data_IF_566327345670
#
_entry.id   IF_566327345670
#
_cell.length_a   1.000
_cell.length_b   1.000
_cell.length_c   1.000
_cell.angle_alpha   90.00
_cell.angle_beta   90.00
_cell.angle_gamma   90.00
#
_symmetry.space_group_name_H-M   'P 1'
#
loop_
_entity.id
_entity.type
_entity.pdbx_description
1 polymer ?
#
# COMPACT_ATOMS: atom_id res chain seq x y z
N UNK A 1 37.93 -12.96 -23.18
CA UNK A 1 36.40 -12.39 -22.99
C UNK A 1 35.64 -12.03 -23.69
N UNK A 2 36.53 -10.90 -24.59
CA UNK A 2 35.50 -10.21 -25.43
C UNK A 2 35.18 -10.69 -26.93
N UNK A 3 36.55 -11.46 -27.24
CA UNK A 3 37.08 -11.83 -28.46
C UNK A 3 35.93 -13.02 -28.69
N UNK A 4 35.16 -13.59 -27.59
CA UNK A 4 34.43 -14.45 -27.61
C UNK A 4 32.59 -14.40 -27.22
N UNK A 5 32.58 -13.67 -26.52
CA UNK A 5 31.31 -12.61 -26.17
C UNK A 5 30.87 -12.09 -27.28
N UNK A 6 31.37 -11.16 -27.89
CA UNK A 6 31.06 -10.19 -28.97
C UNK A 6 30.68 -11.02 -29.91
N UNK A 7 31.03 -12.17 -30.61
CA UNK A 7 30.41 -13.20 -31.59
C UNK A 7 28.83 -13.56 -30.95
N UNK A 8 29.02 -14.38 -29.92
CA UNK A 8 28.03 -14.90 -29.48
C UNK A 8 26.34 -13.73 -29.00
N UNK A 9 26.80 -12.71 -28.28
CA UNK A 9 25.99 -11.70 -28.08
C UNK A 9 25.56 -11.09 -29.80
N UNK A 10 26.08 -10.88 -30.34
CA UNK A 10 25.80 -10.63 -31.92
C UNK A 10 24.62 -11.32 -32.60
N UNK A 11 24.46 -12.05 -32.21
CA UNK A 11 23.60 -13.50 -32.59
C UNK A 11 22.66 -13.76 -31.67
N UNK A 12 22.29 -13.24 -30.65
CA UNK A 12 21.16 -13.62 -29.54
C UNK A 12 20.46 -11.90 -29.34
N UNK A 13 19.51 -12.05 -28.58
CA UNK A 13 18.66 -10.88 -28.32
C UNK A 13 19.48 -9.71 -27.67
N UNK A 14 20.38 -9.72 -27.61
CA UNK A 14 21.58 -9.07 -26.35
C UNK A 14 22.57 -8.36 -27.44
N UNK A 15 22.37 -8.02 -28.92
CA UNK A 15 23.45 -7.41 -29.62
C UNK A 15 23.23 -5.42 -29.24
N UNK A 16 22.69 -5.40 -28.02
CA UNK A 16 22.90 -3.65 -27.77
C UNK A 16 23.54 -3.25 -26.19
N UNK A 17 24.19 -4.95 -26.12
CA UNK A 17 25.27 -5.32 -25.03
C UNK A 17 26.77 -5.10 -25.54
N UNK A 18 26.66 -5.33 -26.76
CA UNK A 18 28.03 -5.01 -27.78
C UNK A 18 29.24 -3.87 -27.36
N UNK A 19 28.34 -2.96 -27.67
CA UNK A 19 29.47 -1.78 -27.08
C UNK A 19 29.51 -1.40 -25.68
N UNK A 20 29.36 -2.25 -24.96
CA UNK A 20 29.30 -2.58 -23.46
C UNK A 20 31.14 -2.89 -23.22
N UNK A 21 31.52 -4.35 -24.36
CA UNK A 21 32.36 -4.96 -24.26
C UNK A 21 33.93 -4.63 -25.16
N UNK A 22 34.30 -3.42 -24.62
CA UNK A 22 35.27 -2.82 -25.20
C UNK A 22 36.26 -3.03 -24.69
N UNK A 23 36.44 -3.50 -23.73
CA UNK A 23 37.72 -3.85 -22.58
C UNK A 23 37.80 -4.47 -21.31
N UNK A 24 38.60 -4.92 -20.53
CA UNK A 24 38.41 -5.63 -19.26
C UNK A 24 36.96 -5.44 -18.80
N UNK A 25 36.10 -6.25 -19.08
CA UNK A 25 34.54 -6.38 -18.40
C UNK A 25 34.68 -7.55 -17.78
N UNK A 26 33.47 -7.76 -16.37
CA UNK A 26 33.24 -9.01 -15.58
C UNK A 26 31.58 -8.50 -15.65
N UNK A 27 31.31 -9.91 -16.01
CA UNK A 27 29.77 -10.08 -15.89
C UNK A 27 29.26 -10.76 -14.54
N UNK A 28 28.90 -10.59 -14.01
CA UNK A 28 27.91 -10.68 -12.32
C UNK A 28 26.83 -11.61 -12.90
N UNK A 29 26.50 -12.73 -12.66
CA UNK A 29 25.46 -13.73 -12.91
C UNK A 29 24.68 -14.13 -11.27
N UNK A 30 23.25 -13.90 -11.44
CA UNK A 30 22.81 -14.13 -10.23
C UNK A 30 21.19 -14.85 -10.87
N UNK A 31 20.36 -16.08 -10.54
CA UNK A 31 19.67 -16.39 -10.40
C UNK A 31 18.61 -15.59 -9.71
N UNK A 32 18.74 -14.85 -8.75
CA UNK A 32 17.90 -13.65 -8.05
C UNK A 32 18.84 -12.14 -8.07
N UNK A 33 17.86 -11.54 -8.38
CA UNK A 33 17.54 -9.81 -8.57
C UNK A 33 17.49 -9.12 -7.82
N UNK A 34 18.63 -9.68 -7.15
CA UNK A 34 19.60 -8.60 -5.56
C UNK A 34 20.07 -7.74 -6.22
N UNK A 35 19.38 -6.80 -6.61
CA UNK A 35 20.41 -5.21 -7.25
C UNK A 35 20.65 -4.51 -6.62
N UNK A 36 20.07 -4.35 -5.01
CA UNK A 36 20.35 -3.54 -4.20
C UNK A 36 21.54 -3.99 -2.99
N UNK A 37 21.95 -5.22 -2.95
CA UNK A 37 22.65 -5.80 -2.83
C UNK A 37 24.09 -5.68 -3.41
N UNK A 38 24.04 -5.99 -4.98
CA UNK A 38 25.11 -5.97 -5.75
C UNK A 38 25.67 -3.99 -5.69
N UNK A 39 24.79 -3.57 -5.60
CA UNK A 39 24.93 -2.23 -5.57
C UNK A 39 25.69 -1.40 -4.49
N UNK A 40 25.41 -2.25 -2.98
CA UNK A 40 25.87 -1.94 -2.36
C UNK A 40 27.21 -1.98 -1.89
N UNK A 41 27.33 -3.42 -2.32
CA UNK A 41 28.79 -3.97 -2.64
C UNK A 41 29.83 -3.03 -4.15
N UNK A 42 29.41 -3.00 -4.98
CA UNK A 42 29.97 -1.87 -5.83
C UNK A 42 30.03 -0.69 -5.67
N UNK A 43 29.58 0.14 -4.51
CA UNK A 43 29.71 1.61 -3.97
C UNK A 43 31.03 0.78 -2.54
N UNK A 44 31.27 0.07 -2.34
CA UNK A 44 32.13 -0.16 -1.19
C UNK A 44 33.91 -0.28 -2.59
N UNK A 45 33.41 -0.72 -3.73
CA UNK A 45 34.68 -1.19 -4.64
C UNK A 45 34.78 -0.03 -5.55
N UNK A 46 35.35 1.22 -5.45
CA UNK A 46 35.09 2.25 -6.72
C UNK A 46 35.77 2.04 -8.07
N UNK A 47 37.16 0.74 -7.40
CA UNK A 47 37.57 0.56 -8.87
C UNK A 47 36.69 0.08 -9.75
N UNK A 48 35.49 -0.56 -9.40
CA UNK A 48 34.62 -1.07 -10.23
C UNK A 48 33.09 -0.38 -10.91
N UNK A 49 33.09 0.30 -11.98
CA UNK A 49 31.94 0.75 -12.55
C UNK A 49 31.30 -0.15 -13.36
N UNK A 50 29.84 0.03 -12.53
CA UNK A 50 28.56 -0.53 -13.54
C UNK A 50 28.60 -0.04 -14.62
N UNK A 51 28.30 -0.60 -15.75
CA UNK A 51 28.13 -0.12 -17.34
C UNK A 51 26.36 -0.15 -17.46
N UNK A 52 26.11 -1.44 -17.21
CA UNK A 52 24.35 -1.69 -17.48
C UNK A 52 24.30 -3.03 -16.83
N UNK A 53 23.08 -3.63 -16.74
CA UNK A 53 22.96 -5.02 -16.52
C UNK A 53 21.82 -5.28 -17.24
N UNK A 54 21.13 -6.87 -17.47
CA UNK A 54 19.99 -7.00 -18.32
C UNK A 54 19.49 -8.41 -17.03
N UNK A 55 17.78 -7.20 -16.46
CA UNK A 55 16.91 -7.94 -15.33
C UNK A 55 15.74 -8.50 -16.60
N UNK A 56 15.61 -9.73 -16.39
CA UNK A 56 14.11 -10.50 -17.05
C UNK A 56 14.30 -9.68 -18.32
N UNK A 57 15.13 -10.28 -18.93
CA UNK A 57 15.55 -10.35 -20.86
C UNK A 57 15.16 -8.37 -21.29
N UNK A 58 15.51 -7.56 -19.87
CA UNK A 58 15.82 -6.26 -20.40
C UNK A 58 16.86 -5.65 -19.63
N UNK A 59 17.37 -4.97 -20.90
CA UNK A 59 18.55 -4.01 -20.60
C UNK A 59 18.38 -2.68 -19.78
N UNK A 60 19.33 -2.55 -18.95
CA UNK A 60 19.09 -1.26 -18.02
C UNK A 60 20.45 -0.43 -18.26
N UNK A 61 20.71 0.55 -18.05
CA UNK A 61 21.66 1.03 -18.08
C UNK A 61 21.88 1.36 -16.35
N UNK A 62 22.96 2.10 -15.90
CA UNK A 62 23.52 2.17 -14.59
C UNK A 62 22.39 3.17 -13.87
N UNK A 63 21.71 3.82 -14.64
CA UNK A 63 20.29 4.62 -13.86
C UNK A 63 19.17 3.71 -13.93
N UNK A 64 19.27 2.71 -14.88
CA UNK A 64 18.04 1.83 -14.46
C UNK A 64 18.32 0.93 -13.34
N UNK A 65 19.19 0.58 -13.11
CA UNK A 65 20.18 -0.19 -12.21
C UNK A 65 19.84 0.03 -10.52
N UNK A 66 20.10 1.65 -10.88
CA UNK A 66 20.24 2.39 -9.18
C UNK A 66 18.47 2.81 -9.14
N UNK A 67 17.70 2.82 -10.24
CA UNK A 67 15.76 3.08 -9.81
C UNK A 67 15.60 1.96 -9.44
N UNK A 68 15.52 0.70 -10.36
CA UNK A 68 15.55 -0.88 -9.50
C UNK A 68 15.69 -1.35 -8.36
N UNK A 69 16.65 -0.40 -8.12
CA UNK A 69 17.58 -0.68 -5.99
C UNK A 69 16.33 -0.52 -5.38
N UNK A 70 16.03 1.04 -5.94
CA UNK A 70 15.37 1.64 -4.66
C UNK A 70 13.44 1.19 -5.15
N UNK A 71 13.08 0.95 -5.93
CA UNK A 71 11.96 0.02 -6.42
C UNK A 71 11.37 -1.09 -5.00
N UNK A 72 10.18 -0.85 -4.49
CA UNK A 72 9.90 -1.78 -3.45
C UNK A 72 9.69 -2.82 -4.71
N UNK A 73 9.48 -4.35 -3.64
CA UNK A 73 9.44 -5.43 -3.64
C UNK A 73 8.03 -5.46 -4.89
N UNK A 74 8.19 -6.64 -5.85
CA UNK A 74 7.13 -6.92 -6.26
C UNK A 74 5.98 -6.80 -5.85
N UNK A 75 5.94 -7.61 -4.91
CA UNK A 75 4.79 -7.85 -3.70
C UNK A 75 4.25 -6.41 -3.62
N UNK A 76 5.03 -5.63 -2.92
CA UNK A 76 4.76 -4.26 -2.57
C UNK A 76 3.47 -3.45 -3.82
N UNK A 77 4.51 -3.63 -4.86
CA UNK A 77 3.72 -3.04 -6.18
C UNK A 77 2.54 -3.17 -6.50
N UNK A 78 2.30 -4.76 -6.04
CA UNK A 78 1.04 -5.35 -6.40
C UNK A 78 -0.06 -4.76 -5.64
N UNK A 79 0.31 -5.13 -4.29
CA UNK A 79 -0.35 -5.04 -3.57
C UNK A 79 -0.81 -3.19 -3.28
N UNK A 80 0.13 -2.32 -3.37
CA UNK A 80 -0.13 -1.02 -3.80
C UNK A 80 -1.13 -0.53 -5.21
N UNK A 81 -0.99 -1.71 -6.17
CA UNK A 81 -2.00 -1.47 -6.88
C UNK A 81 -3.23 -2.21 -7.11
N UNK A 82 -3.41 -3.20 -6.51
CA UNK A 82 -4.65 -4.20 -5.67
C UNK A 82 -5.29 -2.54 -4.89
N UNK A 83 -4.13 -2.44 -3.59
CA UNK A 83 -5.17 -1.31 -2.88
C UNK A 83 -5.76 0.08 -3.52
N UNK A 84 -4.70 0.23 -4.71
CA UNK A 84 -5.42 1.76 -5.33
C UNK A 84 -6.95 1.30 -5.97
N UNK A 85 -7.08 -0.03 -6.40
CA UNK A 85 -8.66 -0.65 -7.35
C UNK A 85 -9.53 -0.88 -6.08
N UNK A 86 -8.90 -1.20 -5.00
CA UNK A 86 -10.27 -1.11 -3.89
C UNK A 86 -10.51 -0.24 -3.24
N UNK A 87 -9.83 1.02 -3.68
CA UNK A 87 -10.43 2.47 -3.10
C UNK A 87 -11.35 2.78 -3.96
N UNK A 88 -11.59 2.29 -5.09
CA UNK A 88 -12.80 2.65 -5.46
C UNK A 88 -14.20 2.25 -5.41
N UNK A 89 -14.28 0.72 -5.19
CA UNK A 89 -15.56 0.27 -4.14
C UNK A 89 -15.63 0.70 -2.63
N UNK A 90 -14.45 1.06 -2.27
CA UNK A 90 -14.66 1.38 -1.05
C UNK A 90 -15.12 3.42 -0.95
N UNK A 91 -14.63 3.73 -1.93
CA UNK A 91 -15.55 5.16 -1.99
C UNK A 91 -17.35 5.11 -2.33
N UNK A 92 -17.33 4.04 -2.97
CA UNK A 92 -18.71 3.82 -3.68
C UNK A 92 -19.62 3.03 -2.14
N UNK A 93 -18.96 2.54 -1.62
CA UNK A 93 -19.90 2.00 -0.20
C UNK A 93 -19.75 3.16 0.38
N UNK A 94 -18.64 3.96 0.54
CA UNK A 94 -19.12 5.14 1.77
C UNK A 94 -20.06 5.80 1.36
N UNK A 95 -20.29 6.38 -0.32
CA UNK A 95 -21.36 6.90 -0.15
C UNK A 95 -22.69 6.67 -0.25
N UNK A 96 -22.84 4.98 -0.64
CA UNK A 96 -23.94 4.46 0.25
C UNK A 96 -24.41 4.67 1.85
N UNK A 97 -23.36 3.89 2.26
CA UNK A 97 -23.31 3.60 3.67
C UNK A 97 -23.73 4.80 4.33
N UNK A 98 -23.55 6.38 3.98
CA UNK A 98 -23.74 7.17 4.35
C UNK A 98 -25.49 7.45 4.32
N UNK A 99 -25.85 7.19 3.77
CA UNK A 99 -27.54 6.93 4.23
C UNK A 99 -28.13 6.38 4.96
N UNK A 100 -27.43 4.97 5.00
CA UNK A 100 -27.62 4.00 6.07
C UNK A 100 -27.35 4.80 7.34
N UNK A 101 -26.40 5.00 7.09
CA UNK A 101 -25.62 5.62 8.89
C UNK A 101 -26.65 6.56 9.17
N UNK A 102 -27.36 7.29 8.62
CA UNK A 102 -27.99 8.71 8.95
C UNK A 102 -29.39 7.84 9.07
N UNK A 103 -30.02 7.11 8.56
CA UNK A 103 -31.36 6.88 9.25
C UNK A 103 -31.16 5.87 10.48
N UNK A 104 -30.07 5.16 10.26
CA UNK A 104 -30.18 4.36 11.41
C UNK A 104 -29.47 5.37 12.74
N UNK A 105 -28.93 6.46 12.51
CA UNK A 105 -28.99 7.63 13.82
C UNK A 105 -29.84 8.21 14.20
N UNK A 106 -31.26 8.19 13.23
CA UNK A 106 -32.44 8.88 13.28
C UNK A 106 -33.34 7.96 14.18
N UNK A 107 -33.31 6.72 13.68
CA UNK A 107 -33.93 5.69 14.13
C UNK A 107 -33.83 5.46 15.71
N UNK A 108 -32.41 5.45 16.09
CA UNK A 108 -31.72 4.92 17.29
C UNK A 108 -32.09 6.24 18.38
N UNK A 109 -32.19 7.23 17.75
CA UNK A 109 -32.45 8.17 18.45
C UNK A 109 -33.95 8.70 18.61
N UNK A 110 -34.67 8.44 18.12
CA UNK A 110 -36.05 8.05 18.44
C UNK A 110 -36.78 6.87 19.30
N UNK A 111 -35.90 5.69 19.17
CA UNK A 111 -35.78 4.81 20.86
C UNK A 111 -35.54 5.24 21.43
N UNK A 112 -34.55 5.93 21.60
CA UNK A 112 -33.90 7.24 23.22
C UNK A 112 -35.20 7.46 23.47
N UNK A 113 -35.59 8.29 22.66
CA UNK A 113 -36.79 9.57 23.03
C UNK A 113 -38.15 8.91 23.92
N UNK A 114 -38.49 7.97 22.89
CA UNK A 114 -39.20 7.00 22.92
C UNK A 114 -39.12 6.16 24.97
N UNK A 115 -38.42 5.69 24.99
CA UNK A 115 -37.53 5.42 26.55
C UNK A 115 -37.61 6.49 27.36
N UNK A 116 -37.22 7.49 26.82
CA UNK A 116 -36.76 8.74 27.96
C UNK A 116 -38.35 9.32 28.24
N UNK A 117 -39.59 9.35 27.31
CA UNK A 117 -40.74 10.09 27.40
C UNK A 117 -41.69 8.90 28.18
N UNK A 118 -41.12 7.32 28.05
CA UNK A 118 -42.18 6.31 29.14
C UNK A 118 -41.61 6.57 30.43
N UNK A 119 -40.16 6.94 30.84
CA UNK A 119 -40.19 7.46 32.06
C UNK A 119 -40.84 8.51 32.89
N UNK A 120 -41.69 9.64 32.03
CA UNK A 120 -42.22 10.77 32.82
C UNK A 120 -43.55 10.10 32.96
N UNK A 121 -44.08 9.42 32.50
CA UNK A 121 -45.91 8.98 32.74
C UNK A 121 -45.92 7.94 33.42
N UNK A 122 -44.76 7.41 34.93
CA UNK A 122 -45.07 6.91 35.60
C UNK A 122 -45.17 7.31 36.92
N UNK A 123 -46.80 8.10 36.80
CA UNK A 123 -47.12 9.24 37.78
C UNK A 123 -46.35 8.83 39.45
N UNK A 124 -46.47 10.11 40.21
CA UNK A 124 -46.16 9.95 42.03
C UNK A 124 -47.48 10.18 42.17
N UNK A 125 -47.63 8.90 42.97
CA UNK A 125 -48.71 8.71 43.92
C UNK A 125 -48.41 9.03 45.35
N UNK A 126 -48.68 9.99 45.72
CA UNK A 126 -48.68 9.86 47.47
C UNK A 126 -48.96 11.51 48.35
N UNK A 127 -49.79 12.10 48.02
CA UNK A 127 -50.22 13.34 48.67
C UNK A 127 -51.41 13.02 49.15
N UNK A 128 -52.19 12.02 50.32
CA UNK A 128 -53.21 12.19 50.90
C UNK A 128 -54.00 13.36 51.62
N UNK A 129 -54.94 13.89 51.51
CA UNK A 129 -55.78 15.10 52.04
C UNK A 129 -56.21 14.85 53.61
N UNK A 130 -55.74 15.31 54.63
CA UNK A 130 -56.96 15.37 55.80
C UNK A 130 -56.41 16.58 56.80
N UNK A 131 -57.18 17.32 56.64
CA UNK A 131 -57.47 18.22 57.84
C UNK A 131 -58.14 17.31 59.39
N UNK A 132 -57.78 17.75 60.56
CA UNK A 132 -57.99 17.65 61.90
C UNK A 132 -57.17 17.93 63.16
N UNK A 133 -57.07 18.60 63.89
CA UNK A 133 -57.43 19.44 65.05
C UNK A 133 -56.98 19.86 65.84
N UNK A 134 -57.10 21.28 66.60
CA UNK A 134 -56.85 21.69 67.95
C UNK A 134 -55.23 21.99 68.49
N UNK A 135 -55.03 23.32 68.84
CA UNK A 135 -56.36 23.53 70.00
C UNK A 135 -55.99 25.08 70.44
N UNK A 136 -56.67 25.61 71.00
CA UNK A 136 -56.41 27.25 71.99
C UNK A 136 -55.70 27.22 73.02
#
# INVERSE_FOLDING_TARGET
LPQIVRPVLSQSRYKNLLPLFVSRNILLVSPETKAKEMLRVLKGVPQVNLLGACIDDTILSRQGVENFAKLPSLEASQGQTVGTLALLPSQTCSLLQRGVAHLTALLDGHIQQLQAGTAETGSPAGTDPAQSSGTQ
#
